data_IF_551198773242
#
_entry.id   IF_551198773242
#
_cell.length_a   1.000
_cell.length_b   1.000
_cell.length_c   1.000
_cell.angle_alpha   90.00
_cell.angle_beta   90.00
_cell.angle_gamma   90.00
#
_symmetry.space_group_name_H-M   'P 1'
#
loop_
_entity.id
_entity.type
_entity.pdbx_description
1 polymer ?
#
# COMPACT_ATOMS: atom_id res chain seq x y z
N UNK A 1 4.74 48.85 -12.15
CA UNK A 1 3.79 48.21 -11.43
C UNK A 1 3.25 47.21 -12.49
N UNK A 2 2.76 47.71 -13.90
CA UNK A 2 2.05 46.30 -15.00
C UNK A 2 2.89 44.89 -15.08
N UNK A 3 4.11 45.18 -15.09
CA UNK A 3 4.73 43.74 -14.90
C UNK A 3 4.55 42.63 -13.76
N UNK A 4 4.91 43.31 -12.85
CA UNK A 4 4.62 42.94 -11.20
C UNK A 4 3.55 42.15 -11.56
N UNK A 5 2.23 42.69 -11.68
CA UNK A 5 0.71 42.51 -11.63
C UNK A 5 0.86 41.17 -12.63
N UNK A 6 1.33 41.08 -13.91
CA UNK A 6 1.75 40.44 -14.74
C UNK A 6 2.25 38.68 -14.63
N UNK A 7 3.43 39.16 -13.61
CA UNK A 7 4.50 38.19 -13.39
C UNK A 7 3.52 37.42 -12.28
N UNK A 8 2.63 38.23 -11.26
CA UNK A 8 2.15 37.52 -10.40
C UNK A 8 0.93 36.77 -11.07
N UNK A 9 0.40 36.95 -11.35
CA UNK A 9 -0.95 36.58 -12.04
C UNK A 9 -0.46 34.89 -13.14
N UNK A 10 0.43 35.34 -13.77
CA UNK A 10 1.26 33.69 -14.25
C UNK A 10 1.72 33.16 -13.29
N UNK A 11 2.40 33.28 -12.55
CA UNK A 11 2.78 32.23 -11.37
C UNK A 11 1.27 32.26 -10.60
N UNK A 12 0.70 32.61 -10.28
CA UNK A 12 -0.55 32.07 -9.66
C UNK A 12 -1.64 30.85 -10.24
N UNK A 13 -1.54 31.40 -11.94
CA UNK A 13 -2.25 30.62 -12.76
C UNK A 13 -1.10 29.08 -13.00
N UNK A 14 0.13 29.06 -13.15
CA UNK A 14 1.00 28.06 -12.94
C UNK A 14 0.99 26.98 -11.96
N UNK A 15 0.69 27.82 -10.40
CA UNK A 15 0.96 26.47 -9.09
C UNK A 15 -0.73 26.67 -8.82
N UNK A 16 -1.74 26.95 -9.53
CA UNK A 16 -3.11 26.51 -9.09
C UNK A 16 -3.64 25.44 -10.53
N UNK A 17 -3.02 25.30 -11.04
CA UNK A 17 -2.63 24.33 -12.08
C UNK A 17 -1.98 22.81 -12.00
N UNK A 18 -1.25 22.88 -11.11
CA UNK A 18 0.17 22.58 -10.73
C UNK A 18 -0.66 21.59 -9.64
N UNK A 19 -1.59 22.73 -8.60
CA UNK A 19 -1.87 22.15 -7.28
C UNK A 19 -3.21 21.50 -8.07
N UNK A 20 -4.08 21.64 -8.99
CA UNK A 20 -5.40 20.84 -9.65
C UNK A 20 -4.55 19.77 -9.68
N UNK A 21 -3.54 19.39 -10.49
CA UNK A 21 -3.03 18.21 -11.27
C UNK A 21 -2.95 17.28 -9.63
N UNK A 22 -1.98 17.99 -8.89
CA UNK A 22 -1.03 17.04 -7.96
C UNK A 22 -2.60 16.51 -6.80
N UNK A 23 -4.08 17.35 -6.41
CA UNK A 23 -5.17 17.11 -6.13
C UNK A 23 -5.98 15.57 -6.52
N UNK A 24 -5.43 15.92 -8.08
CA UNK A 24 -6.66 14.99 -9.03
C UNK A 24 -5.33 13.21 -9.22
N UNK A 25 -4.31 13.57 -9.31
CA UNK A 25 -3.65 12.06 -9.53
C UNK A 25 -3.00 11.64 -7.63
N UNK A 26 -3.31 12.32 -6.40
CA UNK A 26 -2.69 11.41 -5.64
C UNK A 26 -3.91 10.16 -5.29
N UNK A 27 -3.28 9.13 -5.62
CA UNK A 27 -4.13 7.92 -5.78
C UNK A 27 -5.14 7.85 -4.16
N UNK A 28 -6.17 7.72 -4.26
CA UNK A 28 -7.76 6.94 -3.63
C UNK A 28 -7.30 6.10 -2.83
N UNK A 29 -8.84 6.00 -1.84
CA UNK A 29 -8.51 4.53 -1.05
C UNK A 29 -8.51 3.21 -1.77
N UNK A 30 -9.39 3.41 -2.82
CA UNK A 30 -9.80 2.14 -3.93
C UNK A 30 -8.75 1.80 -4.67
N UNK A 31 -7.87 2.89 -4.93
CA UNK A 31 -6.77 2.37 -5.96
C UNK A 31 -5.41 2.09 -4.98
N UNK A 32 -5.83 2.38 -3.62
CA UNK A 32 -5.24 1.79 -2.60
C UNK A 32 -5.40 0.29 -2.69
N UNK A 33 -6.40 -0.14 -2.16
CA UNK A 33 -6.97 -1.20 -1.74
C UNK A 33 -6.37 -2.52 -3.07
N UNK A 34 -6.71 -1.95 -4.54
CA UNK A 34 -6.37 -2.68 -5.26
C UNK A 34 -4.76 -3.35 -5.12
N UNK A 35 -3.86 -1.98 -5.22
CA UNK A 35 -2.45 -2.43 -5.01
C UNK A 35 -2.19 -3.30 -3.83
N UNK A 36 -2.71 -2.89 -2.79
CA UNK A 36 -2.20 -3.20 -1.91
C UNK A 36 -2.77 -5.00 -1.46
N UNK A 37 -3.70 -5.19 -2.14
CA UNK A 37 -4.36 -6.82 -2.28
C UNK A 37 -3.55 -7.06 -2.83
N UNK A 38 -2.91 -6.66 -4.38
CA UNK A 38 -1.44 -7.53 -5.12
C UNK A 38 -0.54 -7.08 -4.48
N UNK A 39 0.04 -6.42 -4.09
CA UNK A 39 1.77 -6.18 -3.60
C UNK A 39 1.53 -7.05 -2.18
N UNK A 40 0.64 -7.19 -0.88
CA UNK A 40 0.67 -7.71 0.33
C UNK A 40 0.18 -9.22 -0.07
N UNK A 41 -0.23 -9.86 -0.78
CA UNK A 41 -0.04 -11.40 -1.46
C UNK A 41 0.66 -12.26 -1.49
N UNK A 42 1.82 -11.19 -2.47
CA UNK A 42 2.88 -11.43 -2.99
C UNK A 42 4.12 -11.11 -1.45
N UNK A 43 3.82 -10.24 -1.41
CA UNK A 43 5.15 -10.23 0.23
C UNK A 43 4.85 -11.57 1.05
N UNK A 44 3.14 -11.81 1.68
CA UNK A 44 3.24 -12.72 2.08
C UNK A 44 3.63 -14.21 1.56
N UNK A 45 3.83 -14.56 0.18
CA UNK A 45 3.94 -15.39 -0.19
C UNK A 45 5.57 -15.35 -0.28
N UNK A 46 6.00 -14.53 -0.76
CA UNK A 46 7.44 -14.15 -0.79
C UNK A 46 8.73 -14.20 0.51
N UNK A 47 8.44 -13.23 1.37
CA UNK A 47 8.65 -13.15 2.97
C UNK A 47 7.62 -14.06 3.97
N UNK A 48 6.74 -14.01 3.94
CA UNK A 48 5.97 -14.84 5.26
C UNK A 48 6.50 -16.15 4.98
N UNK A 49 6.00 -16.63 3.87
CA UNK A 49 5.50 -18.42 3.74
C UNK A 49 7.13 -18.74 3.38
N UNK A 50 7.95 -18.35 2.90
CA UNK A 50 9.47 -18.63 3.03
C UNK A 50 10.34 -18.62 3.90
N UNK A 51 10.07 -17.88 5.38
CA UNK A 51 10.33 -18.11 6.58
C UNK A 51 9.71 -19.08 7.57
N UNK A 52 8.94 -20.27 6.58
CA UNK A 52 8.74 -21.20 7.71
C UNK A 52 9.62 -22.27 7.82
N UNK A 53 10.19 -22.24 9.48
CA UNK A 53 10.99 -23.26 9.77
C UNK A 53 10.79 -24.64 9.44
N UNK A 54 11.63 -26.00 9.31
CA UNK A 54 10.82 -27.15 9.14
C UNK A 54 12.50 -27.69 8.50
N UNK A 55 12.44 -28.96 8.77
CA UNK A 55 13.07 -29.87 8.22
C UNK A 55 13.21 -29.72 6.52
N UNK A 56 14.20 -29.53 5.82
CA UNK A 56 14.54 -29.15 4.44
C UNK A 56 13.13 -30.11 3.44
N UNK A 57 12.78 -31.29 3.82
CA UNK A 57 12.41 -32.18 3.16
C UNK A 57 10.41 -31.87 3.58
N UNK A 58 10.27 -31.07 4.93
CA UNK A 58 8.80 -30.57 5.08
C UNK A 58 8.82 -28.86 4.62
N UNK A 59 9.72 -28.38 4.47
CA UNK A 59 10.17 -27.08 4.00
C UNK A 59 9.36 -26.62 2.63
N UNK A 60 9.36 -27.61 1.74
CA UNK A 60 8.99 -27.44 0.55
C UNK A 60 7.63 -27.32 0.61
N UNK A 61 7.05 -28.65 1.19
CA UNK A 61 5.74 -28.81 1.38
C UNK A 61 4.90 -27.68 2.02
N UNK A 62 5.16 -27.27 3.12
CA UNK A 62 5.38 -26.06 4.34
C UNK A 62 4.51 -25.02 3.14
N UNK A 63 5.93 -24.21 2.44
CA UNK A 63 6.05 -23.37 1.91
C UNK A 63 4.74 -23.50 0.36
N UNK A 64 4.36 -24.64 -0.09
CA UNK A 64 3.17 -24.72 -0.60
C UNK A 64 1.83 -24.73 -0.43
N UNK A 65 2.18 -25.09 0.98
CA UNK A 65 0.56 -25.08 1.54
C UNK A 65 0.11 -23.34 1.97
N UNK A 66 1.46 -22.69 2.65
CA UNK A 66 1.21 -21.26 3.04
C UNK A 66 0.58 -20.59 1.42
N UNK A 67 1.88 -20.63 0.42
CA UNK A 67 1.53 -19.64 -0.77
C UNK A 67 -0.37 -20.24 -1.23
N UNK A 68 -0.39 -21.30 -0.92
CA UNK A 68 -1.92 -21.88 -1.77
C UNK A 68 -3.42 -21.51 -0.69
N UNK A 69 -2.78 -21.33 0.48
CA UNK A 69 -4.00 -20.50 1.83
C UNK A 69 -3.72 -18.97 1.77
N UNK A 70 -2.42 -18.57 1.09
CA UNK A 70 -2.75 -17.07 0.87
C UNK A 70 -3.49 -16.69 -0.75
N UNK A 71 -3.65 -17.54 -1.71
CA UNK A 71 -3.90 -17.65 -2.85
C UNK A 71 -5.72 -17.62 -2.65
N UNK A 72 -5.93 -18.77 -1.81
CA UNK A 72 -7.35 -18.95 -1.51
C UNK A 72 -7.95 -17.92 -0.62
N UNK A 73 -7.42 -17.66 0.78
CA UNK A 73 -7.62 -16.40 1.15
C UNK A 73 -7.60 -15.06 0.66
N UNK A 74 -7.27 -14.97 -0.38
CA UNK A 74 -7.00 -14.02 -1.23
C UNK A 74 -8.15 -12.59 -0.89
N UNK A 75 -9.99 -13.27 -1.54
CA UNK A 75 -10.84 -12.47 -0.80
C UNK A 75 -11.06 -12.05 0.19
N UNK A 76 -10.73 -12.70 1.17
CA UNK A 76 -10.30 -11.99 2.57
C UNK A 76 -9.83 -11.26 3.20
N UNK A 77 -8.15 -11.26 2.61
CA UNK A 77 -7.46 -10.32 2.08
C UNK A 77 -7.34 -9.40 1.73
N UNK A 78 -8.65 -8.82 0.63
CA UNK A 78 -8.79 -8.03 -0.02
C UNK A 78 -9.97 -7.11 1.37
N UNK A 79 -10.85 -8.51 1.73
CA UNK A 79 -11.78 -7.52 2.86
C UNK A 79 -11.17 -6.67 4.02
N UNK A 80 -10.43 -7.30 4.42
CA UNK A 80 -9.41 -7.36 5.67
C UNK A 80 -8.50 -6.24 5.19
N UNK A 81 -7.96 -5.74 4.02
CA UNK A 81 -7.06 -4.11 3.94
C UNK A 81 -7.76 -3.50 3.77
N UNK A 82 -9.27 -3.49 2.83
CA UNK A 82 -10.31 -2.51 3.27
C UNK A 82 -10.82 -2.19 4.11
N UNK A 83 -11.26 -3.03 5.07
CA UNK A 83 -11.54 -2.67 6.43
C UNK A 83 -10.28 -2.18 7.18
N UNK A 84 -9.04 -2.39 7.69
CA UNK A 84 -8.32 -2.44 8.27
C UNK A 84 -7.24 -0.82 7.36
N UNK A 85 -7.34 -0.30 6.86
CA UNK A 85 -6.86 0.60 6.22
C UNK A 85 -6.87 1.99 6.54
N UNK A 86 -5.75 2.88 6.96
CA UNK A 86 -6.42 4.06 7.75
C UNK A 86 -5.54 5.05 6.36
N UNK A 87 -6.09 6.10 5.84
CA UNK A 87 -5.82 7.03 5.12
C UNK A 87 -5.64 8.14 5.71
N UNK A 88 -4.26 8.82 5.81
CA UNK A 88 -3.98 9.99 5.87
C UNK A 88 -3.52 10.82 5.17
N UNK A 89 -4.82 11.83 4.16
CA UNK A 89 -4.24 12.52 2.82
C UNK A 89 -3.86 14.40 3.42
N UNK A 90 -2.41 14.32 2.69
CA UNK A 90 -1.70 15.33 2.36
C UNK A 90 -1.80 16.38 1.45
N UNK A 91 -2.72 16.58 0.88
CA UNK A 91 -2.95 17.26 -0.23
C UNK A 91 -2.35 16.29 -1.53
N UNK A 92 -0.73 16.64 -1.31
CA UNK A 92 0.01 16.46 -2.44
C UNK A 92 0.38 14.68 -2.48
N UNK A 93 0.58 14.17 -0.94
CA UNK A 93 0.69 12.81 -0.97
C UNK A 93 -0.14 12.36 -0.02
N UNK A 94 -0.56 10.90 -0.36
CA UNK A 94 -1.16 10.01 0.59
C UNK A 94 -0.22 9.03 1.33
N UNK A 95 -0.82 9.00 2.71
CA UNK A 95 -0.17 7.93 3.97
C UNK A 95 -0.73 7.22 3.81
N UNK A 96 -1.20 5.40 3.75
CA UNK A 96 -1.64 4.71 4.19
C UNK A 96 -1.19 3.99 5.16
N UNK A 97 -1.62 3.47 6.24
CA UNK A 97 -1.51 1.96 7.03
C UNK A 97 -2.38 1.25 7.19
N UNK A 98 -1.99 0.11 7.12
CA UNK A 98 -3.11 -1.04 6.83
C UNK A 98 -2.54 -2.51 7.72
N UNK A 99 -3.32 -2.68 8.75
CA UNK A 99 -3.30 -3.82 9.55
C UNK A 99 -3.57 -5.42 9.43
N UNK A 100 -2.95 -6.11 9.23
CA UNK A 100 -2.94 -7.18 8.99
C UNK A 100 -3.07 -8.34 10.20
N UNK A 101 -3.72 -9.00 10.98
CA UNK A 101 -3.67 -10.09 11.74
C UNK A 101 -3.48 -11.50 11.59
N UNK A 102 -3.11 -12.20 11.59
CA UNK A 102 -3.41 -13.66 11.40
C UNK A 102 -3.11 -14.50 12.50
N UNK A 103 -3.72 -15.71 12.52
CA UNK A 103 -3.75 -16.85 13.15
C UNK A 103 -2.66 -17.50 13.46
N UNK A 104 -1.94 -17.79 14.88
CA UNK A 104 -1.00 -18.39 15.08
C UNK A 104 -0.94 -19.51 13.75
N UNK A 105 0.33 -20.47 13.05
CA UNK A 105 1.82 -19.48 13.54
C UNK A 105 2.45 -18.42 13.04
N UNK A 106 1.42 -17.35 11.87
CA UNK A 106 1.59 -16.36 11.12
C UNK A 106 1.27 -15.46 12.10
N UNK A 107 2.80 -14.21 12.01
CA UNK A 107 2.61 -13.12 12.87
C UNK A 107 1.46 -12.12 12.01
N UNK A 108 1.31 -11.23 12.86
CA UNK A 108 0.55 -10.11 12.35
C UNK A 108 1.56 -8.73 11.90
N UNK A 109 0.97 -7.79 11.15
CA UNK A 109 1.87 -6.75 10.40
C UNK A 109 1.11 -5.65 10.17
N UNK A 110 1.80 -4.66 10.28
CA UNK A 110 1.54 -3.55 9.82
C UNK A 110 2.17 -2.94 8.47
N UNK A 111 1.19 -2.52 7.60
CA UNK A 111 2.24 -2.03 6.36
C UNK A 111 2.01 -0.21 6.35
N UNK A 112 3.19 0.49 6.07
CA UNK A 112 3.03 1.74 5.66
C UNK A 112 3.53 1.45 4.04
N UNK A 113 2.32 2.64 3.77
CA UNK A 113 2.63 3.26 1.97
C UNK A 113 2.82 4.59 2.24
N UNK A 114 3.12 4.94 0.78
CA UNK A 114 3.07 6.33 0.24
C UNK A 114 2.22 6.10 -0.97
N UNK A 115 1.44 7.27 -1.43
CA UNK A 115 0.74 7.27 -2.50
C UNK A 115 1.20 8.65 -2.97
N UNK A 116 1.94 9.00 -4.21
CA UNK A 116 2.04 10.50 -5.10
C UNK A 116 2.12 9.97 -5.99
N UNK A 117 1.19 11.09 -7.08
CA UNK A 117 1.42 11.40 -8.17
C UNK A 117 0.88 9.73 -9.18
N UNK A 118 -0.21 9.49 -8.44
CA UNK A 118 -0.38 8.10 -9.48
C UNK A 118 0.22 6.77 -8.79
N UNK A 119 1.17 6.51 -8.08
CA UNK A 119 1.92 5.71 -7.39
C UNK A 119 1.58 5.83 -6.27
N UNK A 120 1.79 4.13 -5.87
CA UNK A 120 2.21 3.56 -4.61
C UNK A 120 3.12 2.61 -4.29
N UNK A 121 3.62 3.30 -3.15
CA UNK A 121 5.27 1.93 -2.91
C UNK A 121 4.90 2.24 -1.24
N UNK A 122 5.01 0.47 -1.19
CA UNK A 122 5.08 -0.14 0.84
C UNK A 122 6.24 0.45 0.69
N UNK A 123 6.98 0.92 2.02
CA UNK A 123 8.24 1.50 2.57
C UNK A 123 8.32 0.70 3.96
N UNK A 124 7.36 0.31 4.73
CA UNK A 124 8.03 -0.50 5.78
C UNK A 124 6.71 -1.73 5.73
N UNK A 125 7.25 -2.96 6.34
CA UNK A 125 6.30 -4.05 7.10
C UNK A 125 7.06 -4.11 8.16
N UNK A 126 6.07 -3.94 9.36
CA UNK A 126 7.01 -4.19 11.11
C UNK A 126 5.88 -4.88 11.46
N UNK A 127 6.52 -6.52 11.61
CA UNK A 127 5.82 -7.70 12.52
C UNK A 127 5.30 -6.80 13.78
N UNK A 128 4.32 -7.39 14.40
CA UNK A 128 3.33 -6.77 15.44
C UNK A 128 3.39 -7.67 16.37
#
# INVERSE_FOLDING_TARGET
MKLARLGGMVLGVVLGVIAGILLTTNPNRQDYEQYASQRLTSYLKDNVCARAQASPEVQALLRGYCKMLVDTGHPFLQEAIATNTTRKNFLIFSVYQTELSFPPPLPSYQFSSVGFLNKLYIYEALEL
#
